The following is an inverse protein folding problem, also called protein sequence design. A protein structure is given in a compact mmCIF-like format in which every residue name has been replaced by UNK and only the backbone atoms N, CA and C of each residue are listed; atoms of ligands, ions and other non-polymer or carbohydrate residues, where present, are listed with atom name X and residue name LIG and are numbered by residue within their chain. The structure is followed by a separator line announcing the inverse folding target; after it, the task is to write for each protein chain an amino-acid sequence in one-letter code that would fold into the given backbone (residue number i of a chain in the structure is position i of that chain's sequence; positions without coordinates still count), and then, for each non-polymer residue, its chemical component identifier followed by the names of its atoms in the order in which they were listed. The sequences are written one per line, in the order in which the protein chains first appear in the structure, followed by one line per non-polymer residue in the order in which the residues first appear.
data_IF_345952162462
#
_entry.id   IF_345952162462
#
_cell.length_a   1.000
_cell.length_b   1.000
_cell.length_c   1.000
_cell.angle_alpha   90.00
_cell.angle_beta   90.00
_cell.angle_gamma   90.00
#
_symmetry.space_group_name_H-M   'P 1'
#
loop_
_entity.id
_entity.type
_entity.pdbx_description
1 polymer ?
#
# COMPACT_ATOMS: atom_id res chain seq x y z
N UNK A 1 -19.99 21.32 -2.52
CA UNK A 1 -20.17 20.45 -1.55
C UNK A 1 -18.65 19.79 -1.18
N UNK A 2 -17.49 19.75 -0.63
CA UNK A 2 -16.43 19.15 -0.92
C UNK A 2 -16.51 18.22 0.58
N UNK A 3 -17.06 16.88 -0.32
CA UNK A 3 -16.42 15.59 0.55
C UNK A 3 -14.84 15.39 0.76
N UNK A 4 -14.67 15.40 2.08
CA UNK A 4 -13.69 14.84 2.88
C UNK A 4 -13.56 13.78 2.51
N UNK A 5 -12.49 13.26 1.85
CA UNK A 5 -12.01 11.56 1.86
C UNK A 5 -12.13 11.23 3.08
N UNK A 6 -13.15 9.69 2.86
CA UNK A 6 -12.52 9.52 4.57
C UNK A 6 -11.74 8.69 4.93
N UNK A 7 -10.82 9.09 6.19
CA UNK A 7 -9.26 8.77 6.83
C UNK A 7 -9.03 7.42 6.63
N UNK A 8 -8.61 6.36 6.41
CA UNK A 8 -8.44 5.24 6.86
C UNK A 8 -7.00 5.28 7.78
N UNK A 9 -7.16 4.76 9.10
CA UNK A 9 -5.66 4.37 9.45
C UNK A 9 -5.23 2.80 8.98
N UNK A 10 -4.32 2.88 7.80
CA UNK A 10 -2.95 2.05 7.93
C UNK A 10 -2.36 1.59 8.96
N UNK A 11 -1.92 2.16 9.93
CA UNK A 11 -0.85 2.15 10.91
C UNK A 11 -0.05 0.69 11.42
N UNK A 12 -2.08 -0.28 11.72
CA UNK A 12 -1.19 -1.76 12.10
C UNK A 12 -1.37 -2.54 10.97
N UNK A 13 -2.00 -2.22 9.50
CA UNK A 13 -2.45 -3.26 8.75
C UNK A 13 -0.14 -3.16 7.64
N UNK A 14 0.15 -1.86 8.02
CA UNK A 14 1.41 -1.44 7.66
C UNK A 14 2.43 -2.04 8.15
N UNK A 15 2.51 -2.66 9.45
CA UNK A 15 3.27 -3.35 10.36
C UNK A 15 3.71 -4.71 9.77
N UNK A 16 2.36 -5.49 8.85
CA UNK A 16 2.86 -6.62 8.53
C UNK A 16 3.11 -6.56 6.73
N UNK A 17 3.49 -5.21 6.17
CA UNK A 17 4.34 -5.26 4.78
C UNK A 17 5.42 -3.86 5.80
N UNK A 18 6.15 -4.09 6.15
CA UNK A 18 7.32 -3.56 6.62
C UNK A 18 8.71 -3.87 5.52
N UNK A 19 8.97 -3.04 4.61
CA UNK A 19 10.12 -3.29 3.63
C UNK A 19 9.67 -3.63 2.25
N UNK A 20 8.15 -3.70 2.27
CA UNK A 20 7.89 -4.18 0.97
C UNK A 20 6.68 -3.58 0.26
N UNK A 21 6.77 -3.55 -1.22
CA UNK A 21 5.62 -2.62 -1.97
C UNK A 21 4.76 -2.67 -1.48
N UNK A 22 3.45 -2.21 -1.66
CA UNK A 22 2.05 -2.47 -0.95
C UNK A 22 1.26 -1.98 -2.46
N UNK A 23 0.43 -2.70 -3.08
CA UNK A 23 -0.72 -1.91 -3.57
C UNK A 23 -2.14 -1.40 -3.04
N UNK A 24 -2.16 -0.50 -3.16
CA UNK A 24 -3.64 -0.26 -2.59
C UNK A 24 -4.59 0.13 -3.78
N UNK A 25 -6.17 -0.12 -3.22
CA UNK A 25 -7.56 -0.22 -3.92
C UNK A 25 -7.22 1.36 -4.23
N UNK A 26 -8.09 1.86 -5.12
CA UNK A 26 -8.03 3.43 -5.67
C UNK A 26 -8.92 4.20 -4.73
N UNK A 27 -9.74 3.44 -3.75
CA UNK A 27 -10.38 4.42 -2.77
C UNK A 27 -9.58 4.17 -1.63
N UNK A 28 -7.90 3.79 -1.86
CA UNK A 28 -7.04 3.85 -0.30
C UNK A 28 -7.98 3.45 0.83
N UNK A 29 -8.96 2.22 0.81
CA UNK A 29 -9.22 1.41 1.76
C UNK A 29 -8.67 0.37 2.64
N UNK A 30 -7.91 -0.39 1.10
CA UNK A 30 -7.79 -1.80 1.21
C UNK A 30 -6.18 -1.99 0.65
N UNK A 31 -5.27 -3.07 1.12
CA UNK A 31 -4.32 -3.66 0.72
C UNK A 31 -4.80 -4.99 -0.52
N UNK A 32 -4.58 -4.53 -2.09
CA UNK A 32 -4.80 -5.31 -2.76
C UNK A 32 -3.54 -6.19 -3.50
N UNK A 33 -2.53 -5.79 -2.94
CA UNK A 33 -0.79 -6.39 -3.37
C UNK A 33 0.14 -5.97 -2.71
N UNK A 34 1.00 -6.99 -2.81
CA UNK A 34 2.06 -6.78 -1.74
C UNK A 34 3.24 -7.48 -2.63
N UNK A 35 4.48 -6.97 -1.94
CA UNK A 35 5.93 -7.76 -2.68
C UNK A 35 7.44 -7.04 -2.53
N UNK A 36 8.48 -7.62 -2.87
CA UNK A 36 9.48 -7.35 -2.38
C UNK A 36 9.86 -5.93 -3.68
N UNK A 37 9.00 -6.22 -4.78
CA UNK A 37 9.41 -5.27 -5.84
C UNK A 37 7.67 -5.00 -6.10
N UNK A 38 7.99 -3.39 -6.69
CA UNK A 38 6.87 -2.81 -7.48
C UNK A 38 6.16 -3.87 -8.26
N UNK A 39 6.84 -4.75 -9.25
CA UNK A 39 6.11 -5.49 -10.12
C UNK A 39 5.54 -6.66 -9.37
N UNK A 40 6.18 -7.29 -8.54
CA UNK A 40 5.61 -8.43 -7.60
C UNK A 40 4.83 -7.48 -7.14
N UNK A 41 4.44 -6.46 -6.60
CA UNK A 41 3.00 -6.05 -5.95
C UNK A 41 2.13 -5.84 -7.03
N UNK A 42 2.58 -4.94 -8.25
CA UNK A 42 1.61 -4.85 -9.60
C UNK A 42 0.64 -6.99 -9.84
N UNK A 43 1.54 -7.55 -9.57
CA UNK A 43 1.39 -8.91 -10.00
C UNK A 43 -0.15 -9.56 -9.30
N UNK A 44 0.54 -9.17 -8.08
CA UNK A 44 -0.76 -9.47 -7.10
C UNK A 44 -1.93 -8.72 -6.88
N UNK A 45 -1.86 -7.39 -7.70
CA UNK A 45 -2.76 -6.38 -7.31
C UNK A 45 -3.87 -6.47 -8.46
N UNK A 46 -2.90 -7.11 -9.88
CA UNK A 46 -3.93 -7.68 -11.36
C UNK A 46 -4.69 -8.91 -10.73
N UNK A 47 -4.14 -9.88 -10.02
CA UNK A 47 -5.10 -11.01 -9.74
C UNK A 47 -5.84 -10.49 -9.26
N UNK A 48 -5.94 -9.50 -8.37
CA UNK A 48 -7.30 -8.80 -7.50
C UNK A 48 -8.36 -8.04 -8.22
N UNK A 49 -8.27 -7.96 -9.83
CA UNK A 49 -8.68 -7.26 -10.72
C UNK A 49 -9.19 -5.89 -10.42
N UNK A 50 -8.24 -5.22 -10.05
CA UNK A 50 -7.76 -3.67 -10.04
C UNK A 50 -7.15 -3.21 -11.25
N UNK A 51 -7.83 -2.24 -11.89
CA UNK A 51 -6.70 -1.98 -13.06
C UNK A 51 -6.14 -0.64 -12.76
N UNK A 52 -6.03 -0.08 -11.37
CA UNK A 52 -4.97 1.48 -11.24
C UNK A 52 -5.07 1.39 -9.74
N UNK A 53 -3.80 0.55 -9.17
CA UNK A 53 -3.86 0.72 -7.78
C UNK A 53 -2.70 1.62 -7.75
N UNK A 54 -3.05 2.02 -6.27
CA UNK A 54 -1.75 2.99 -5.92
C UNK A 54 -0.45 2.49 -5.28
N UNK A 55 0.72 2.48 -5.80
CA UNK A 55 1.80 2.14 -5.16
C UNK A 55 2.42 2.55 -4.05
N UNK A 56 2.84 2.14 -3.25
CA UNK A 56 3.45 2.64 -2.12
C UNK A 56 4.49 1.72 -1.43
N UNK A 57 5.91 2.13 -0.99
CA UNK A 57 6.88 0.96 -0.22
C UNK A 57 6.77 1.29 1.31
N UNK A 58 6.30 0.57 1.80
CA UNK A 58 6.48 0.50 3.62
C UNK A 58 7.87 0.56 3.82
N UNK A 59 8.36 1.80 4.67
CA UNK A 59 9.42 1.82 5.32
C UNK A 59 9.62 0.27 6.04
N UNK A 60 11.25 0.15 6.06
CA UNK A 60 11.55 -1.30 7.59
C UNK A 60 11.44 -0.28 8.55
N UNK A 61 11.08 -1.27 9.40
CA UNK A 61 11.62 -0.56 10.75
C UNK A 61 12.75 -0.41 11.14
N UNK A 62 13.45 -0.98 10.62
CA UNK A 62 15.06 -1.46 10.94
C UNK A 62 15.87 -0.31 10.54
N UNK A 63 15.42 0.82 10.38
CA UNK A 63 16.12 2.19 9.60
C UNK A 63 15.16 3.08 10.22
N UNK A 64 15.50 3.75 10.99
CA UNK A 64 15.13 5.26 11.24
C UNK A 64 15.63 6.48 10.26
N UNK A 65 14.29 7.18 9.74
CA UNK A 65 14.83 8.09 8.54
C UNK A 65 15.28 9.55 10.60
N UNK A 66 16.29 10.51 9.83
CA UNK A 66 16.69 11.03 10.52
C UNK A 66 16.36 12.27 9.66
N UNK A 67 15.37 13.62 9.52
CA UNK A 67 15.01 14.67 8.14
C UNK A 67 15.88 15.52 8.88
#
# INVERSE_FOLDING_TARGET
MNKRKEVCDFTKVFKSYQGKWVALSPDEKKVIGSGNSPKEALKESIKKGTKEPIFLKVPSTDRSFVL
#
